data_IF_349022833313
#
_entry.id   IF_349022833313
#
_cell.length_a   1.000
_cell.length_b   1.000
_cell.length_c   1.000
_cell.angle_alpha   90.00
_cell.angle_beta   90.00
_cell.angle_gamma   90.00
#
_symmetry.space_group_name_H-M   'P 1'
#
loop_
_entity.id
_entity.type
_entity.pdbx_description
1 polymer ?
#
# COMPACT_ATOMS: atom_id res chain seq x y z
N UNK A 1 43.52 -29.60 39.47
CA UNK A 1 42.82 -30.15 38.41
C UNK A 1 41.60 -29.07 37.88
N UNK A 2 41.20 -28.11 38.06
CA UNK A 2 39.96 -27.12 38.31
C UNK A 2 38.87 -27.39 36.19
N UNK A 3 38.30 -27.64 36.05
CA UNK A 3 37.59 -27.18 34.91
C UNK A 3 36.87 -26.05 35.15
N UNK A 4 37.50 -25.17 34.27
CA UNK A 4 36.87 -23.98 33.92
C UNK A 4 35.47 -24.24 33.10
N UNK A 5 34.44 -23.95 33.60
CA UNK A 5 33.31 -23.56 32.76
C UNK A 5 32.92 -22.12 31.83
N UNK A 6 33.33 -22.73 31.10
CA UNK A 6 33.11 -21.04 29.65
C UNK A 6 31.31 -20.77 29.48
N UNK A 7 31.02 -19.96 30.11
CA UNK A 7 29.20 -19.67 29.75
C UNK A 7 29.22 -19.17 28.60
N UNK A 8 28.81 -19.53 27.61
CA UNK A 8 28.46 -18.99 26.38
C UNK A 8 27.38 -18.17 26.24
N UNK A 9 27.22 -16.74 26.46
CA UNK A 9 26.02 -15.94 26.75
C UNK A 9 26.04 -15.51 24.77
N UNK A 10 24.79 -16.45 25.06
CA UNK A 10 24.07 -15.92 23.00
C UNK A 10 23.34 -14.75 23.07
N UNK A 11 23.79 -13.75 22.87
CA UNK A 11 23.03 -12.49 22.62
C UNK A 11 22.35 -12.91 21.43
N UNK A 12 20.87 -13.23 21.31
CA UNK A 12 20.12 -12.82 20.44
C UNK A 12 19.35 -11.50 20.49
N UNK A 13 20.21 -10.59 19.24
CA UNK A 13 19.80 -9.82 18.75
C UNK A 13 18.89 -9.74 18.10
N UNK A 14 17.53 -9.65 18.96
CA UNK A 14 16.50 -9.06 17.98
C UNK A 14 16.09 -8.28 17.46
N UNK A 15 16.43 -8.65 15.65
CA UNK A 15 15.71 -7.53 15.39
C UNK A 15 14.57 -6.75 15.03
N UNK A 16 14.44 -5.63 15.67
CA UNK A 16 12.82 -4.71 16.38
C UNK A 16 13.45 -4.99 14.32
N UNK A 17 12.15 -4.83 13.63
CA UNK A 17 11.52 -4.34 12.51
C UNK A 17 11.07 -3.10 13.24
N UNK A 18 12.11 -2.01 12.13
CA UNK A 18 11.41 -0.54 12.51
C UNK A 18 10.35 -0.71 11.31
N UNK A 19 8.94 -0.27 12.34
CA UNK A 19 8.25 0.48 10.72
C UNK A 19 8.99 1.17 9.97
N UNK A 20 8.81 0.59 8.62
CA UNK A 20 9.38 1.78 7.99
C UNK A 20 8.50 3.23 7.92
N UNK A 21 9.55 4.13 8.09
CA UNK A 21 8.57 5.33 7.91
C UNK A 21 7.62 5.56 6.90
N UNK A 22 6.29 7.03 7.21
CA UNK A 22 5.12 6.66 6.42
C UNK A 22 5.87 8.31 5.86
N UNK A 23 5.66 8.28 4.38
CA UNK A 23 6.03 9.57 3.20
C UNK A 23 4.58 10.19 2.87
N UNK A 24 5.13 11.60 3.05
CA UNK A 24 4.38 12.45 2.71
C UNK A 24 4.14 12.69 0.99
N UNK A 25 3.14 13.06 0.94
CA UNK A 25 2.42 12.99 -0.82
C UNK A 25 3.25 13.82 -0.72
N UNK A 26 4.19 13.69 -2.09
CA UNK A 26 4.98 14.94 -2.92
C UNK A 26 4.40 15.50 -3.57
N UNK A 27 4.81 16.57 -5.16
CA UNK A 27 4.10 17.08 -5.44
C UNK A 27 3.35 15.98 -6.69
N UNK A 28 2.21 16.29 -7.40
CA UNK A 28 1.70 15.95 -8.27
C UNK A 28 2.27 15.52 -9.41
N UNK A 29 2.12 14.38 -10.33
CA UNK A 29 2.33 14.29 -12.07
C UNK A 29 1.70 15.50 -12.74
N UNK A 30 1.26 14.49 -13.76
CA UNK A 30 0.13 15.64 -14.68
C UNK A 30 -0.81 15.68 -14.26
N UNK A 31 -1.65 14.49 -12.98
CA UNK A 31 -2.87 14.45 -12.57
C UNK A 31 -2.59 14.75 -10.89
N UNK A 32 -3.26 16.38 -10.67
CA UNK A 32 -3.07 16.75 -9.48
C UNK A 32 -4.35 16.61 -8.54
N UNK A 33 -4.74 15.03 -8.71
CA UNK A 33 -5.11 14.09 -7.66
C UNK A 33 -4.39 14.08 -6.31
N UNK A 34 -3.89 14.33 -5.18
CA UNK A 34 -3.18 14.22 -3.95
C UNK A 34 -3.88 13.16 -3.10
N UNK A 35 -4.56 13.08 -2.96
CA UNK A 35 -5.71 12.29 -2.07
C UNK A 35 -6.60 11.18 -2.81
N UNK A 36 -6.56 11.47 -3.90
CA UNK A 36 -7.15 10.12 -4.96
C UNK A 36 -7.00 8.75 -4.99
N UNK A 37 -6.60 7.76 -4.17
CA UNK A 37 -6.09 6.76 -4.35
C UNK A 37 -7.27 5.73 -5.83
N UNK A 38 -6.00 5.34 -6.95
CA UNK A 38 -6.61 4.66 -7.45
C UNK A 38 -6.79 3.27 -7.25
N UNK A 39 -8.18 2.56 -7.22
CA UNK A 39 -8.46 1.02 -7.32
C UNK A 39 -8.36 0.06 -8.71
N UNK A 40 -7.38 -0.54 -8.90
CA UNK A 40 -7.50 -1.24 -10.38
C UNK A 40 -7.51 -2.63 -9.69
N UNK A 41 -8.89 -3.37 -10.41
CA UNK A 41 -9.10 -4.62 -10.28
C UNK A 41 -8.31 -5.54 -11.04
N UNK A 42 -7.74 -6.32 -10.19
CA UNK A 42 -6.96 -7.59 -11.00
C UNK A 42 -7.51 -8.49 -12.33
N UNK A 43 -8.59 -8.30 -12.13
CA UNK A 43 -9.60 -8.90 -12.90
C UNK A 43 -9.35 -7.97 -14.66
N UNK A 44 -9.41 -7.08 -14.27
CA UNK A 44 -8.52 -6.32 -15.59
C UNK A 44 -7.16 -6.08 -15.96
N UNK A 45 -6.49 -7.05 -15.23
CA UNK A 45 -5.18 -7.65 -15.95
C UNK A 45 -4.99 -8.95 -16.02
N UNK A 46 -5.91 -9.41 -16.55
CA UNK A 46 -5.98 -10.65 -17.08
C UNK A 46 -4.67 -12.05 -17.00
N UNK A 47 -3.91 -10.78 -17.99
CA UNK A 47 -1.88 -12.03 -17.81
C UNK A 47 -1.33 -11.32 -16.86
N UNK A 48 -1.68 -11.27 -15.90
CA UNK A 48 -1.11 -11.14 -14.24
C UNK A 48 -1.50 -12.21 -13.85
N UNK A 49 -2.43 -12.72 -13.71
CA UNK A 49 -3.44 -14.24 -13.04
C UNK A 49 -2.16 -14.86 -12.19
N UNK A 50 -2.74 -14.68 -11.37
CA UNK A 50 -0.99 -15.80 -10.91
C UNK A 50 0.12 -16.03 -10.32
N UNK A 51 0.07 -14.48 -10.49
CA UNK A 51 1.76 -13.63 -10.44
C UNK A 51 1.91 -13.69 -9.27
N UNK A 52 2.72 -13.69 -8.13
CA UNK A 52 3.87 -13.53 -7.20
C UNK A 52 3.17 -12.13 -6.76
N UNK A 53 2.95 -11.68 -6.00
CA UNK A 53 3.09 -10.21 -5.19
C UNK A 53 4.71 -9.61 -5.77
N UNK A 54 4.95 -10.31 -4.69
CA UNK A 54 6.29 -9.64 -4.30
C UNK A 54 7.10 -9.45 -6.38
N UNK A 55 6.56 -9.88 -6.96
CA UNK A 55 7.24 -9.97 -8.45
C UNK A 55 6.65 -8.97 -8.96
N UNK A 56 5.54 -7.96 -8.33
CA UNK A 56 4.77 -6.76 -8.67
C UNK A 56 5.82 -5.79 -8.57
N UNK A 57 6.33 -4.63 -9.67
CA UNK A 57 6.31 -3.41 -9.35
C UNK A 57 5.66 -2.33 -10.48
N UNK A 58 6.09 -1.31 -9.49
CA UNK A 58 4.87 -0.22 -10.28
C UNK A 58 5.59 1.06 -10.41
N UNK A 59 5.82 1.29 -11.92
CA UNK A 59 6.71 2.74 -12.50
C UNK A 59 5.71 3.82 -12.98
N UNK A 60 6.45 4.63 -12.80
CA UNK A 60 6.11 5.98 -13.60
C UNK A 60 7.38 7.01 -14.21
N UNK A 61 7.31 7.92 -15.30
CA UNK A 61 8.14 8.58 -15.89
C UNK A 61 7.97 9.86 -15.26
N UNK A 62 8.77 10.56 -14.40
CA UNK A 62 8.68 11.88 -13.88
C UNK A 62 9.94 12.95 -14.15
N UNK A 63 9.66 13.63 -14.54
CA UNK A 63 10.53 14.59 -15.31
C UNK A 63 11.87 13.75 -16.29
N UNK A 64 11.46 13.68 -17.08
CA UNK A 64 12.16 12.50 -17.49
C UNK A 64 13.09 11.22 -17.02
N UNK A 65 12.99 11.14 -16.19
CA UNK A 65 13.24 9.57 -14.60
C UNK A 65 12.14 8.45 -14.68
N UNK A 66 12.64 7.11 -14.98
CA UNK A 66 11.57 6.15 -14.64
C UNK A 66 12.01 6.66 -12.86
N UNK A 67 10.93 5.95 -12.02
CA UNK A 67 10.51 6.08 -11.04
C UNK A 67 9.74 5.00 -10.00
N UNK A 68 10.09 4.14 -9.31
CA UNK A 68 8.68 3.33 -8.59
C UNK A 68 8.10 4.06 -7.51
N UNK A 69 6.85 4.16 -7.97
CA UNK A 69 5.95 4.29 -7.06
C UNK A 69 5.45 3.62 -6.18
N UNK A 70 4.90 3.71 -5.09
CA UNK A 70 4.22 3.60 -3.83
C UNK A 70 2.91 2.99 -4.47
N UNK A 71 2.73 1.56 -3.95
CA UNK A 71 1.07 0.63 -4.28
C UNK A 71 1.15 -0.70 -3.50
N UNK A 72 -0.29 -0.97 -2.98
CA UNK A 72 -0.27 -2.22 -2.76
C UNK A 72 -0.88 -3.10 -3.21
N UNK A 73 -1.09 -4.32 -2.92
CA UNK A 73 -2.45 -5.67 -3.57
C UNK A 73 -2.80 -5.53 -2.32
N UNK A 74 -4.28 -5.25 -2.25
CA UNK A 74 -5.14 -5.87 -1.59
C UNK A 74 -6.14 -6.62 -1.74
N UNK A 75 -5.22 -7.92 -0.86
CA UNK A 75 -5.79 -9.64 -1.55
C UNK A 75 -7.19 -9.39 -0.70
N UNK A 76 -8.19 -10.05 -1.56
CA UNK A 76 -9.40 -10.11 -1.16
C UNK A 76 -10.02 -11.76 -1.65
N UNK A 77 -11.33 -12.43 -0.30
CA UNK A 77 -12.05 -13.12 -0.53
C UNK A 77 -13.12 -13.00 -1.03
N UNK A 78 -13.69 -12.56 -1.91
CA UNK A 78 -14.93 -11.74 -3.07
C UNK A 78 -14.89 -10.63 -2.55
N UNK A 79 -15.46 -10.12 -1.75
CA UNK A 79 -16.13 -8.81 -1.28
C UNK A 79 -15.23 -8.21 -0.07
N UNK A 80 -14.38 -9.13 0.78
CA UNK A 80 -13.92 -8.98 1.86
C UNK A 80 -12.14 -8.90 1.99
N UNK A 81 -11.52 -7.80 2.13
CA UNK A 81 -10.31 -7.92 2.48
C UNK A 81 -9.85 -8.93 3.47
N UNK A 82 -8.83 -9.74 2.86
CA UNK A 82 -8.22 -10.49 3.42
C UNK A 82 -6.68 -9.75 4.57
N UNK A 83 -7.20 -9.34 5.82
CA UNK A 83 -6.01 -9.12 6.37
C UNK A 83 -5.15 -10.60 7.35
N UNK A 84 -4.06 -10.53 7.36
CA UNK A 84 -3.50 -11.38 7.79
C UNK A 84 -2.95 -10.77 9.25
N UNK A 85 -3.37 -9.83 9.77
CA UNK A 85 -3.10 -8.98 10.97
C UNK A 85 -4.31 -8.22 11.24
N UNK A 86 -4.45 -8.21 12.60
CA UNK A 86 -5.68 -7.62 13.38
C UNK A 86 -6.15 -8.59 14.70
N UNK A 87 -7.42 -7.82 15.11
CA UNK A 87 -8.28 -8.46 16.12
C UNK A 87 -9.00 -9.95 15.58
N UNK A 88 -9.57 -10.32 14.59
CA UNK A 88 -10.41 -10.93 13.35
C UNK A 88 -9.19 -11.13 12.45
N UNK A 89 -7.85 -11.94 12.12
CA UNK A 89 -7.45 -12.28 11.07
C UNK A 89 -7.65 -13.02 10.01
N UNK A 90 -7.84 -12.50 8.41
CA UNK A 90 -8.23 -13.59 7.68
C UNK A 90 -7.22 -13.72 6.22
N UNK A 91 -7.10 -14.86 5.69
CA UNK A 91 -5.94 -15.32 4.68
C UNK A 91 -7.04 -15.04 3.24
N UNK A 92 -6.35 -14.43 2.10
CA UNK A 92 -6.53 -15.03 1.28
C UNK A 92 -6.40 -16.58 0.81
N UNK A 93 -7.34 -17.12 0.13
CA UNK A 93 -7.12 -18.36 -0.58
C UNK A 93 -6.23 -18.61 -1.05
N UNK A 94 -5.46 -17.25 -1.51
CA UNK A 94 -3.83 -17.30 -2.33
C UNK A 94 -3.34 -16.44 -1.81
N UNK A 95 -2.77 -16.33 -0.74
CA UNK A 95 -2.03 -15.60 -0.21
C UNK A 95 -0.90 -15.55 -0.91
N UNK A 96 -0.14 -14.05 -1.08
CA UNK A 96 0.83 -14.01 -1.74
C UNK A 96 0.49 -13.70 -3.40
N UNK A 97 -0.13 -14.19 -3.94
CA UNK A 97 -0.50 -14.57 -5.69
C UNK A 97 -1.67 -13.43 -5.86
N UNK A 98 -1.59 -12.75 -6.92
CA UNK A 98 -2.63 -11.71 -7.52
C UNK A 98 -3.55 -12.98 -7.90
N UNK A 99 -4.49 -12.42 -7.91
CA UNK A 99 -6.09 -13.10 -7.50
C UNK A 99 -7.30 -12.08 -8.55
N UNK A 100 -8.14 -12.85 -9.11
CA UNK A 100 -9.20 -11.96 -9.80
C UNK A 100 -10.03 -11.44 -8.91
N UNK A 101 -10.27 -11.37 -7.62
CA UNK A 101 -10.94 -10.19 -6.31
C UNK A 101 -9.74 -9.36 -5.94
N UNK A 102 -9.04 -9.35 -5.96
CA UNK A 102 -7.95 -8.44 -5.51
C UNK A 102 -8.00 -6.94 -6.31
N UNK A 103 -7.32 -6.28 -5.62
CA UNK A 103 -7.45 -4.44 -5.66
C UNK A 103 -5.52 -4.25 -6.14
N UNK A 104 -5.08 -3.49 -7.15
CA UNK A 104 -3.86 -3.03 -7.36
C UNK A 104 -4.34 -1.51 -6.81
N UNK A 105 -3.63 -1.14 -5.53
CA UNK A 105 -4.57 0.06 -5.59
C UNK A 105 -2.61 1.00 -5.48
N UNK A 106 -2.76 2.48 -5.47
CA UNK A 106 -1.68 3.34 -6.11
C UNK A 106 -2.58 4.79 -5.93
N UNK A 107 -1.68 6.06 -5.46
CA UNK A 107 -2.07 7.11 -5.70
C UNK A 107 -2.27 7.94 -7.01
N UNK A 108 -3.15 8.29 -7.69
CA UNK A 108 -3.39 9.30 -9.01
C UNK A 108 -2.15 10.06 -9.28
N UNK A 109 -1.81 10.95 -8.06
CA UNK A 109 -0.11 12.10 -8.20
C UNK A 109 0.73 11.48 -8.41
N UNK A 110 0.75 10.12 -8.28
CA UNK A 110 2.15 9.43 -8.81
C UNK A 110 2.22 9.14 -10.24
N UNK A 111 1.13 9.26 -10.46
CA UNK A 111 1.35 9.33 -11.92
C UNK A 111 2.19 9.65 -12.74
N UNK A 112 2.81 10.10 -14.18
CA UNK A 112 3.19 10.45 -14.83
C UNK A 112 3.54 10.90 -16.42
N UNK A 113 4.64 11.51 -17.42
CA UNK A 113 4.20 11.35 -18.45
C UNK A 113 4.30 10.12 -18.97
N UNK A 114 3.83 9.99 -20.37
CA UNK A 114 3.62 8.79 -20.82
C UNK A 114 4.95 8.05 -21.31
N UNK A 115 5.73 6.91 -21.39
CA UNK A 115 6.99 6.01 -21.22
C UNK A 115 7.01 5.67 -23.16
N UNK A 116 8.13 5.59 -23.35
CA UNK A 116 8.34 5.02 -24.31
C UNK A 116 8.70 2.81 -24.21
N UNK A 117 8.10 2.39 -24.67
CA UNK A 117 8.35 1.17 -24.53
C UNK A 117 9.84 0.60 -24.39
N UNK A 118 10.66 1.26 -24.51
CA UNK A 118 12.01 1.24 -24.05
C UNK A 118 12.00 1.43 -23.00
N UNK A 119 11.79 2.42 -22.27
CA UNK A 119 12.12 3.17 -21.06
C UNK A 119 11.31 1.90 -20.07
N UNK A 120 10.41 1.57 -20.60
CA UNK A 120 9.31 0.32 -19.44
C UNK A 120 10.28 -0.82 -19.38
N UNK A 121 10.79 -1.45 -20.33
CA UNK A 121 12.10 -2.51 -20.52
C UNK A 121 13.14 -2.02 -19.59
N UNK A 122 13.56 -0.93 -19.31
CA UNK A 122 14.49 -1.02 -18.67
C UNK A 122 14.50 -0.78 -17.63
N UNK A 123 12.86 -0.72 -16.99
CA UNK A 123 12.61 -0.52 -15.64
C UNK A 123 12.53 -1.42 -14.74
N UNK A 124 13.06 -2.42 -14.67
CA UNK A 124 12.88 -3.98 -13.84
C UNK A 124 14.10 -4.53 -13.14
N UNK A 125 15.21 -3.00 -12.58
CA UNK A 125 15.59 -3.18 -11.60
C UNK A 125 16.75 -3.58 -11.69
N UNK A 126 17.25 -3.85 -13.93
CA UNK A 126 18.42 -3.90 -13.42
C UNK A 126 18.41 -4.92 -14.92
N UNK A 127 17.36 -5.83 -15.19
CA UNK A 127 16.66 -6.53 -16.00
C UNK A 127 15.67 -6.10 -16.38
N UNK A 128 15.45 -6.71 -17.67
CA UNK A 128 14.17 -6.81 -18.74
C UNK A 128 12.79 -7.24 -17.96
N UNK A 129 11.48 -6.38 -17.84
CA UNK A 129 10.68 -7.41 -17.22
C UNK A 129 9.98 -8.06 -17.76
N UNK A 130 9.30 -9.10 -17.46
CA UNK A 130 8.50 -10.58 -17.93
C UNK A 130 7.88 -10.05 -18.64
N UNK A 131 7.25 -9.07 -18.38
CA UNK A 131 5.71 -8.78 -18.60
C UNK A 131 5.06 -7.59 -18.23
N UNK A 132 4.79 -6.61 -18.89
CA UNK A 132 4.50 -4.60 -18.26
C UNK A 132 2.93 -4.74 -18.87
N UNK A 133 2.46 -3.50 -18.37
CA UNK A 133 0.82 -3.12 -18.43
C UNK A 133 1.16 -1.46 -17.99
N UNK A 134 0.30 -0.74 -19.49
CA UNK A 134 0.31 0.81 -19.60
C UNK A 134 -0.82 0.35 -18.70
N UNK A 135 -1.12 1.57 -17.83
CA UNK A 135 -2.72 2.34 -16.86
C UNK A 135 -2.71 3.62 -17.26
N UNK A 136 -3.32 3.83 -18.52
CA UNK A 136 -3.92 5.22 -18.35
C UNK A 136 -4.75 5.79 -17.64
N UNK A 137 -4.30 7.14 -16.83
CA UNK A 137 -5.26 7.83 -15.86
C UNK A 137 -5.96 8.33 -16.85
N UNK A 138 -6.96 9.15 -16.66
CA UNK A 138 -7.53 10.47 -17.01
C UNK A 138 -8.44 11.12 -15.98
N UNK A 139 -7.91 12.55 -15.95
CA UNK A 139 -8.52 13.48 -14.69
C UNK A 139 -10.04 13.64 -15.34
N UNK A 140 -11.08 13.14 -14.65
CA UNK A 140 -12.70 13.61 -15.13
C UNK A 140 -13.07 15.12 -14.92
N UNK A 141 -12.38 16.17 -14.14
CA UNK A 141 -12.13 17.35 -14.15
C UNK A 141 -11.94 18.14 -15.51
N UNK A 142 -11.07 17.73 -15.81
CA UNK A 142 -9.77 18.54 -17.40
C UNK A 142 -9.05 17.55 -18.01
N UNK A 143 -9.72 16.29 -17.77
CA UNK A 143 -9.23 15.72 -19.24
C UNK A 143 -7.86 15.04 -19.09
N UNK A 144 -6.82 15.49 -18.20
CA UNK A 144 -5.11 16.01 -18.11
C UNK A 144 -5.46 14.36 -17.93
N UNK A 145 -4.40 13.22 -18.54
CA UNK A 145 -3.66 12.50 -18.83
C UNK A 145 -2.71 11.98 -18.44
N UNK A 146 -2.37 10.93 -17.22
CA UNK A 146 -1.11 10.70 -16.57
C UNK A 146 -1.25 8.81 -16.81
N UNK A 147 0.26 8.71 -16.69
CA UNK A 147 0.65 7.07 -16.71
C UNK A 147 1.42 6.71 -16.47
N UNK A 148 1.21 5.22 -15.56
CA UNK A 148 1.17 4.27 -14.69
C UNK A 148 1.78 3.03 -15.28
N UNK A 149 2.68 1.97 -14.83
CA UNK A 149 2.97 0.92 -15.51
C UNK A 149 3.65 0.20 -14.55
N UNK A 150 2.88 -0.91 -14.44
CA UNK A 150 2.98 -2.28 -13.94
C UNK A 150 3.68 -3.24 -14.89
N UNK A 151 4.81 -3.73 -13.60
CA UNK A 151 5.97 -4.51 -14.42
C UNK A 151 6.09 -5.95 -13.59
N UNK A 152 6.44 -7.08 -14.13
CA UNK A 152 6.71 -8.12 -13.25
C UNK A 152 8.17 -8.05 -13.62
N UNK A 153 9.17 -8.52 -12.67
CA UNK A 153 10.13 -8.55 -12.85
C UNK A 153 10.64 -9.65 -11.52
N UNK A 154 11.67 -10.50 -11.79
CA UNK A 154 12.59 -10.52 -10.30
C UNK A 154 13.16 -10.35 -9.36
N UNK A 155 13.46 -8.61 -9.87
CA UNK A 155 14.00 -7.91 -8.58
C UNK A 155 13.04 -7.11 -9.31
N UNK A 156 11.66 -6.71 -9.33
CA UNK A 156 10.56 -5.40 -8.81
C UNK A 156 11.61 -4.49 -8.39
N UNK A 157 11.17 -3.41 -9.12
CA UNK A 157 10.88 -1.23 -8.78
C UNK A 157 10.70 -1.58 -7.56
N UNK A 158 11.21 -1.38 -6.04
CA UNK A 158 10.69 -0.80 -5.31
C UNK A 158 10.30 0.18 -4.60
N UNK A 159 9.46 1.25 -4.46
CA UNK A 159 9.31 2.20 -4.10
C UNK A 159 9.77 2.30 -2.43
N UNK A 160 10.89 2.96 -1.64
CA UNK A 160 10.66 2.96 -0.29
C UNK A 160 9.53 4.09 0.57
N UNK A 161 8.81 4.20 0.10
CA UNK A 161 7.72 5.40 0.24
C UNK A 161 6.17 4.44 0.92
N UNK A 162 5.43 4.70 2.06
CA UNK A 162 4.60 4.30 2.14
C UNK A 162 3.85 5.18 2.28
N UNK A 163 2.41 5.54 2.15
CA UNK A 163 1.33 6.39 2.42
C UNK A 163 0.66 5.97 4.09
N UNK A 164 0.60 4.58 4.12
CA UNK A 164 -0.76 4.15 4.94
C UNK A 164 0.44 3.01 5.74
N UNK A 165 0.40 3.06 7.31
CA UNK A 165 0.57 2.03 8.23
C UNK A 165 -0.42 1.12 8.90
N UNK A 166 -0.64 0.13 8.53
CA UNK A 166 -1.27 -0.78 10.03
C UNK A 166 -0.81 -1.65 10.85
N UNK A 167 -0.91 -1.43 11.95
CA UNK A 167 -0.69 -1.93 13.28
C UNK A 167 -1.98 -2.74 13.73
N UNK A 168 -1.75 -4.54 13.55
CA UNK A 168 -3.01 -5.07 13.79
C UNK A 168 -3.33 -5.38 15.26
N UNK A 169 -2.01 -4.96 16.15
CA UNK A 169 -2.60 -5.00 17.59
C UNK A 169 -3.58 -3.64 17.89
N UNK A 170 -3.16 -2.79 17.80
CA UNK A 170 -4.49 -1.92 18.13
C UNK A 170 -4.93 -1.56 17.33
N UNK A 171 -5.34 -2.16 16.16
CA UNK A 171 -6.34 -1.79 14.69
C UNK A 171 -6.33 -0.41 14.54
N UNK A 172 -4.63 0.05 14.22
CA UNK A 172 -4.81 1.49 14.25
C UNK A 172 -3.81 1.55 12.69
N UNK A 173 -4.91 1.96 11.37
CA UNK A 173 -4.33 2.84 10.46
C UNK A 173 -3.69 4.23 10.86
N UNK A 174 -2.30 4.60 10.42
CA UNK A 174 -1.61 5.58 10.54
C UNK A 174 -1.08 6.45 9.26
N UNK A 175 -1.53 7.33 8.91
CA UNK A 175 -1.20 7.92 7.60
C UNK A 175 0.30 8.99 7.95
N UNK A 176 0.73 10.31 7.38
CA UNK A 176 1.42 11.41 7.32
C UNK A 176 0.59 12.56 8.54
N UNK A 177 -0.87 12.42 7.98
CA UNK A 177 -1.89 13.14 8.04
C UNK A 177 -3.30 12.84 9.16
N UNK A 178 -3.44 11.69 9.24
CA UNK A 178 -3.96 10.66 10.54
C UNK A 178 -3.69 9.85 11.23
N UNK A 179 -4.27 9.31 12.23
CA UNK A 179 -4.50 7.97 12.66
C UNK A 179 -5.93 8.14 12.65
N UNK A 180 -6.54 6.96 12.37
CA UNK A 180 -7.94 5.90 13.01
C UNK A 180 -7.70 4.99 13.44
N UNK A 181 -8.17 4.36 14.39
CA UNK A 181 -7.91 3.08 15.44
C UNK A 181 -9.47 2.90 15.36
N UNK A 182 -9.96 1.19 15.30
CA UNK A 182 -10.79 0.81 14.96
C UNK A 182 -10.91 -0.60 16.29
N UNK A 183 -12.33 -0.70 16.71
CA UNK A 183 -12.72 -1.55 17.44
C UNK A 183 -14.08 -2.15 17.20
N UNK A 184 -13.96 -3.46 16.93
CA UNK A 184 -15.13 -4.55 16.13
C UNK A 184 -15.65 -3.71 15.11
N UNK A 185 -14.71 -3.34 14.35
CA UNK A 185 -14.97 -2.51 12.66
C UNK A 185 -15.56 -1.10 13.07
N UNK A 186 -15.83 -0.83 14.41
CA UNK A 186 -16.19 0.46 14.28
C UNK A 186 -14.96 1.73 14.82
N UNK A 187 -14.83 2.90 14.42
CA UNK A 187 -13.50 4.09 14.95
C UNK A 187 -14.24 4.06 15.91
N UNK A 188 -12.84 4.22 17.01
CA UNK A 188 -12.82 4.46 18.21
C UNK A 188 -11.72 5.18 18.50
N UNK A 189 -11.00 5.73 17.74
CA UNK A 189 -10.20 6.59 17.59
C UNK A 189 -9.74 7.51 16.23
N UNK A 190 -10.13 8.57 16.40
CA UNK A 190 -9.59 9.94 15.33
C UNK A 190 -8.73 10.89 15.76
N UNK A 191 -7.45 11.11 14.98
CA UNK A 191 -6.83 11.98 15.39
C UNK A 191 -5.53 12.06 13.81
N UNK A 192 -5.81 13.80 13.72
CA UNK A 192 -4.77 14.53 12.91
C UNK A 192 -3.43 14.80 13.03
N UNK A 193 -2.47 14.84 12.36
CA UNK A 193 -1.19 15.42 12.84
C UNK A 193 -1.17 16.86 12.11
N UNK A 194 -1.08 17.30 13.07
CA UNK A 194 -0.40 19.30 13.02
C UNK A 194 0.72 19.06 13.75
N UNK A 195 1.58 19.92 12.91
CA UNK A 195 3.04 20.34 13.42
C UNK A 195 3.88 19.41 13.82
N UNK A 196 3.67 18.09 12.93
CA UNK A 196 4.92 16.86 13.68
C UNK A 196 4.04 16.25 14.90
N UNK A 197 3.21 16.52 15.65
CA UNK A 197 2.68 16.11 16.52
C UNK A 197 1.16 15.50 16.17
N UNK A 198 0.82 14.70 16.89
CA UNK A 198 -0.47 14.06 17.10
C UNK A 198 -1.24 14.66 17.44
N UNK A 199 -2.51 15.38 17.45
CA UNK A 199 -3.60 16.06 17.76
C UNK A 199 -4.41 14.95 18.32
N UNK A 200 -5.06 15.58 19.40
CA UNK A 200 -5.95 15.59 20.22
C UNK A 200 -7.00 14.28 19.45
N UNK A 201 -7.94 12.96 20.35
CA UNK A 201 -8.57 12.01 19.84
C UNK A 201 -9.93 13.51 19.40
N UNK A 202 -10.57 13.29 18.35
CA UNK A 202 -11.71 14.08 17.96
C UNK A 202 -13.20 12.92 18.06
N UNK A 203 -12.52 12.05 18.26
CA UNK A 203 -13.91 10.85 18.70
C UNK A 203 -13.73 11.08 20.25
N UNK A 204 -13.59 11.55 20.86
CA UNK A 204 -13.66 11.84 22.37
C UNK A 204 -14.58 12.91 22.19
N UNK A 205 -15.69 12.29 23.19
CA UNK A 205 -16.74 13.02 23.74
C UNK A 205 -18.04 13.00 22.56
N UNK A 206 -17.52 12.24 21.31
CA UNK A 206 -19.15 12.40 20.54
C UNK A 206 -19.81 11.46 20.47
N UNK A 207 -21.15 11.73 20.85
CA UNK A 207 -22.23 10.95 21.04
C UNK A 207 -23.13 10.44 19.82
N UNK A 208 -22.80 9.05 19.02
CA UNK A 208 -23.77 8.49 17.96
C UNK A 208 -24.80 8.09 18.60
N UNK A 209 -26.08 8.82 18.27
CA UNK A 209 -27.42 8.33 18.87
C UNK A 209 -28.26 7.31 17.20
N UNK A 210 -28.60 6.14 17.46
CA UNK A 210 -28.98 5.52 16.18
C UNK A 210 -30.90 4.67 17.15
N UNK A 211 -31.18 4.80 16.33
CA UNK A 211 -32.48 4.38 16.37
C UNK A 211 -32.89 3.01 15.47
N UNK A 212 -32.90 1.78 16.10
CA UNK A 212 -32.61 0.59 15.19
C UNK A 212 -34.15 0.03 15.08
N UNK A 213 -34.42 -0.60 14.31
CA UNK A 213 -36.33 -0.85 13.82
C UNK A 213 -36.01 -2.61 13.86
N UNK A 214 -36.01 -3.53 14.21
CA UNK A 214 -36.32 -4.93 13.99
C UNK A 214 -37.46 -4.83 13.16
N UNK A 215 -36.89 -5.63 11.64
CA UNK A 215 -37.89 -6.08 10.85
C UNK A 215 -38.72 -7.61 11.50
N UNK A 216 -39.61 -7.61 11.96
CA UNK A 216 -40.02 -9.51 11.78
C UNK A 216 -40.56 -9.89 10.67
#
# INVERSE_FOLDING_TARGET
MGRVYALALLITVSARVAAEPLTALGPCGPVDRPYDPVELPAARLRDLKGTAVGRLGVVALRQGRVRPIPFQVDQRNGRKLALPEGPEPTRAERAGMLGPDDLVVFMACDAGERMASADVEQSGGGKAPSLWREIRLEDPLDHTAGFVYLVVADAPPESPARYVAYDGRGDLVSTTRYRVGMVNALPNYFALFSDGAVGPNLLDGLRLRADATLLA
#
